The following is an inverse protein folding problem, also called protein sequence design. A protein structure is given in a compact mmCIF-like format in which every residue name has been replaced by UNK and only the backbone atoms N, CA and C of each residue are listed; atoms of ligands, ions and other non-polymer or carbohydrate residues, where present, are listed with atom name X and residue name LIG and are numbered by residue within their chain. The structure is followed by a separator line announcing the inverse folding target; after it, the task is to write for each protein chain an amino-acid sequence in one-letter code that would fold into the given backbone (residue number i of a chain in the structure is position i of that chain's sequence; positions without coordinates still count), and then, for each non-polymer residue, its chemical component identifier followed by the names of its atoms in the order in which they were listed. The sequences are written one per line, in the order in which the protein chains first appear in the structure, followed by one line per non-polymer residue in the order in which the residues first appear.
data_IF_877919761585
#
_entry.id   IF_877919761585
#
_cell.length_a   1.000
_cell.length_b   1.000
_cell.length_c   1.000
_cell.angle_alpha   90.00
_cell.angle_beta   90.00
_cell.angle_gamma   90.00
#
_symmetry.space_group_name_H-M   'P 1'
#
loop_
_entity.id
_entity.type
_entity.pdbx_description
1 polymer ?
#
# COMPACT_ATOMS: atom_id res chain seq x y z
N UNK A 1 -7.79 0.73 -2.12
CA UNK A 1 -6.76 0.84 -1.75
C UNK A 1 -7.13 2.34 -0.24
N UNK A 2 -5.94 1.53 0.38
CA UNK A 2 -5.90 2.14 1.88
C UNK A 2 -4.28 2.89 2.31
N UNK A 3 -4.75 3.96 2.91
CA UNK A 3 -3.54 4.00 3.48
C UNK A 3 -3.91 3.85 5.32
N UNK A 4 -1.68 3.54 5.42
CA UNK A 4 -2.03 3.74 7.31
C UNK A 4 -1.03 3.52 7.94
N UNK A 5 -0.25 4.82 8.60
CA UNK A 5 1.19 5.05 9.05
C UNK A 5 1.84 5.34 7.66
N UNK A 6 2.96 4.67 7.34
CA UNK A 6 4.01 4.76 6.34
C UNK A 6 3.67 3.30 5.19
N UNK A 7 2.39 2.58 5.12
CA UNK A 7 1.94 1.68 4.19
C UNK A 7 1.15 2.06 3.46
N UNK A 8 0.80 1.63 2.26
CA UNK A 8 -0.43 1.51 1.83
C UNK A 8 -0.61 0.31 1.15
N UNK A 9 -1.92 -0.32 1.17
CA UNK A 9 -2.50 -1.61 1.40
C UNK A 9 -3.20 -1.29 -0.02
N UNK A 10 -3.27 -2.29 -0.74
CA UNK A 10 -4.23 -2.71 -2.01
C UNK A 10 -4.68 -3.73 -2.02
N UNK A 11 -6.02 -3.64 -1.68
CA UNK A 11 -6.60 -5.08 -2.35
C UNK A 11 -7.08 -5.49 -3.57
N UNK A 12 -6.64 -6.40 -4.06
CA UNK A 12 -6.71 -7.31 -5.55
C UNK A 12 -7.39 -8.16 -5.93
N UNK A 13 -8.54 -8.91 -6.19
CA UNK A 13 -9.06 -9.48 -6.68
C UNK A 13 -8.05 -11.20 -7.05
N UNK A 14 -8.23 -12.52 -6.49
CA UNK A 14 -7.91 -13.31 -6.82
C UNK A 14 -7.73 -13.92 -8.27
N UNK A 15 -7.00 -14.60 -8.64
CA UNK A 15 -6.29 -15.19 -10.00
C UNK A 15 -8.49 -15.69 -10.50
N UNK A 16 -8.46 -16.10 -11.48
CA UNK A 16 -9.22 -16.01 -12.63
C UNK A 16 -10.29 -17.02 -11.79
N UNK A 17 -10.21 -18.44 -10.84
CA UNK A 17 -11.19 -18.84 -10.99
C UNK A 17 -11.45 -19.09 -9.24
N UNK A 18 -10.44 -18.06 -8.58
CA UNK A 18 -10.86 -17.48 -7.18
C UNK A 18 -11.12 -15.70 -6.71
N UNK A 19 -11.88 -15.41 -7.72
CA UNK A 19 -12.31 -14.06 -7.56
C UNK A 19 -12.54 -13.24 -6.56
N UNK A 20 -13.37 -14.33 -6.08
CA UNK A 20 -13.82 -13.80 -4.50
C UNK A 20 -12.81 -13.88 -3.40
N UNK A 21 -11.83 -14.14 -3.26
CA UNK A 21 -10.52 -14.92 -2.48
C UNK A 21 -9.58 -13.76 -2.81
N UNK A 22 -9.89 -12.23 -2.38
CA UNK A 22 -9.06 -11.17 -2.59
C UNK A 22 -7.37 -11.50 -1.65
N UNK A 23 -6.25 -11.19 -2.64
CA UNK A 23 -5.13 -11.07 -1.77
C UNK A 23 -4.83 -9.28 -1.55
N UNK A 24 -3.40 -9.16 -0.71
CA UNK A 24 -3.41 -7.74 -0.71
C UNK A 24 -2.09 -7.81 -0.59
N UNK A 25 -1.45 -6.49 -1.15
CA UNK A 25 -0.22 -5.64 -1.18
C UNK A 25 0.09 -4.82 -0.48
N UNK A 26 1.31 -4.44 0.04
CA UNK A 26 1.79 -3.22 0.44
C UNK A 26 2.16 -2.56 0.15
N UNK A 27 2.48 -1.85 -0.12
CA UNK A 27 3.38 -0.63 -0.37
C UNK A 27 3.77 0.23 0.82
N UNK A 28 5.37 0.16 1.12
CA UNK A 28 5.99 0.82 2.40
C UNK A 28 6.78 1.96 1.97
N UNK A 29 6.32 3.67 2.23
CA UNK A 29 6.53 4.71 1.63
C UNK A 29 7.81 4.97 2.03
N UNK A 30 8.68 4.48 3.17
CA UNK A 30 9.95 4.73 3.38
C UNK A 30 11.15 3.96 2.67
N UNK A 31 10.84 2.55 2.80
CA UNK A 31 11.77 1.23 1.69
C UNK A 31 11.34 2.08 0.41
N UNK A 32 10.47 2.12 -0.22
CA UNK A 32 9.16 2.16 -1.57
C UNK A 32 9.58 1.19 -2.05
N UNK A 33 9.10 -0.08 -1.18
CA UNK A 33 9.30 -0.92 -1.68
C UNK A 33 7.44 -2.04 -1.83
N UNK A 34 7.08 -2.59 -2.78
CA UNK A 34 5.95 -3.48 -2.92
C UNK A 34 6.46 -4.93 -1.70
N UNK A 35 5.41 -5.26 -0.97
CA UNK A 35 5.52 -6.75 -0.49
C UNK A 35 3.93 -7.37 -0.56
N UNK A 36 3.94 -8.52 -0.96
CA UNK A 36 3.15 -9.58 -0.88
C UNK A 36 2.56 -9.73 0.43
N UNK A 37 1.62 -9.63 0.80
CA UNK A 37 0.99 -9.93 2.46
C UNK A 37 0.43 -11.15 2.41
N UNK A 38 0.97 -11.89 3.60
CA UNK A 38 0.32 -13.03 3.74
C UNK A 38 -1.29 -13.56 3.74
N UNK A 39 -2.01 -14.17 3.08
CA UNK A 39 -3.19 -14.46 3.78
C UNK A 39 -4.36 -14.31 2.43
N UNK A 40 -5.48 -14.75 2.73
CA UNK A 40 -6.63 -14.30 1.59
C UNK A 40 -7.94 -14.14 2.33
N UNK A 41 -8.64 -12.79 1.65
CA UNK A 41 -9.43 -12.37 2.25
C UNK A 41 -11.01 -12.89 1.26
N UNK A 42 -11.89 -13.65 2.13
CA UNK A 42 -13.04 -13.50 1.32
C UNK A 42 -14.09 -12.08 1.10
N UNK A 43 -14.07 -12.27 -0.47
CA UNK A 43 -15.23 -11.05 -0.94
C UNK A 43 -16.07 -11.13 -0.87
N UNK A 44 -16.86 -12.39 -0.43
CA UNK A 44 -18.01 -13.08 -0.64
C UNK A 44 -19.95 -12.00 -0.48
N UNK A 45 -19.05 -11.00 0.67
CA UNK A 45 -19.73 -10.06 1.10
C UNK A 45 -19.48 -8.88 0.21
N UNK A 46 -19.09 -8.55 -0.87
CA UNK A 46 -19.09 -7.28 -1.82
C UNK A 46 -18.11 -6.29 -1.10
N UNK A 47 -17.33 -6.54 0.60
CA UNK A 47 -17.32 -5.18 1.26
C UNK A 47 -15.47 -4.88 1.51
N UNK A 48 -15.02 -5.61 0.60
CA UNK A 48 -13.28 -5.88 0.73
C UNK A 48 -12.78 -4.83 -0.01
N UNK A 49 -13.46 -4.48 -1.33
CA UNK A 49 -12.79 -3.21 -2.18
C UNK A 49 -12.85 -2.22 -1.73
N UNK A 50 -13.84 -2.02 -0.93
CA UNK A 50 -14.06 -0.48 -0.02
C UNK A 50 -13.84 -0.43 0.92
N UNK A 51 -12.85 0.27 2.02
CA UNK A 51 -12.64 0.44 2.79
C UNK A 51 -11.64 1.73 3.05
N UNK A 52 -12.00 2.05 4.82
CA UNK A 52 -11.93 3.10 5.10
C UNK A 52 -10.73 2.71 6.46
N UNK A 53 -9.52 3.79 6.73
CA UNK A 53 -9.02 3.86 8.01
C UNK A 53 -9.53 4.48 9.01
N UNK A 54 -9.64 4.34 10.62
CA UNK A 54 -9.81 4.88 11.65
C UNK A 54 -8.86 4.58 12.83
N UNK A 55 -7.82 5.02 13.05
CA UNK A 55 -6.47 5.16 13.90
C UNK A 55 -6.45 3.98 13.51
N UNK A 56 -6.01 2.54 14.06
CA UNK A 56 -5.09 1.82 13.67
C UNK A 56 -5.99 0.61 13.27
N UNK A 57 -7.93 0.37 13.25
CA UNK A 57 -8.61 -0.01 12.37
C UNK A 57 -8.98 0.07 11.15
N UNK A 58 -9.39 -0.78 9.98
CA UNK A 58 -9.83 -0.74 9.02
C UNK A 58 -11.24 -1.39 8.79
N UNK A 59 -12.00 -0.67 8.35
CA UNK A 59 -13.23 -0.96 8.12
C UNK A 59 -13.67 -1.13 6.22
N UNK A 60 -14.55 -2.33 6.01
CA UNK A 60 -14.26 -2.41 5.25
C UNK A 60 -16.14 -2.85 5.09
N UNK A 61 -16.65 -1.82 3.46
CA UNK A 61 -17.95 -1.49 3.65
C UNK A 61 -18.56 -1.73 2.52
N UNK A 62 -19.78 -2.27 3.37
CA UNK A 62 -20.57 -2.81 2.12
C UNK A 62 -22.37 -2.36 2.24
N UNK A 63 -23.13 -2.57 1.46
CA UNK A 63 -24.74 -2.24 1.51
C UNK A 63 -24.59 -3.18 3.12
N UNK A 64 -24.63 -4.78 3.36
CA UNK A 64 -25.30 -4.92 3.70
C UNK A 64 -24.23 -5.42 5.38
N UNK A 65 -23.02 -5.76 5.18
CA UNK A 65 -22.03 -5.90 6.24
C UNK A 65 -20.96 -4.99 6.45
N UNK A 66 -20.44 -4.51 7.17
CA UNK A 66 -19.57 -3.49 7.74
C UNK A 66 -18.51 -4.17 8.48
N UNK A 67 -17.32 -4.55 7.92
CA UNK A 67 -15.98 -5.77 8.86
C UNK A 67 -15.10 -4.66 9.52
N UNK A 68 -14.97 -4.32 10.80
CA UNK A 68 -13.96 -4.01 11.27
C UNK A 68 -12.64 -5.04 11.12
N UNK A 69 -11.38 -4.58 10.58
CA UNK A 69 -9.85 -4.90 11.15
C UNK A 69 -9.00 -4.75 11.56
N UNK A 70 -8.22 -5.25 12.35
CA UNK A 70 -7.22 -4.65 13.61
C UNK A 70 -6.18 -4.74 12.34
N UNK A 71 -5.12 -3.77 12.15
CA UNK A 71 -3.92 -3.85 11.17
C UNK A 71 -2.98 -4.57 11.88
N UNK A 72 -2.95 -5.72 11.61
CA UNK A 72 -1.49 -6.26 12.19
C UNK A 72 -0.03 -6.22 11.69
N UNK A 73 1.46 -6.74 11.80
CA UNK A 73 2.23 -6.79 10.63
C UNK A 73 2.22 -7.23 9.59
N UNK A 74 1.81 -8.05 9.29
CA UNK A 74 1.99 -8.58 7.67
C UNK A 74 0.21 -9.04 7.74
N UNK A 75 -1.26 -8.40 7.85
CA UNK A 75 -2.32 -9.28 7.73
C UNK A 75 -2.77 -8.46 8.39
N UNK A 76 -4.28 -7.83 7.97
CA UNK A 76 -5.71 -7.26 8.58
C UNK A 76 -6.51 -8.79 9.45
N UNK A 77 -6.59 -8.48 10.15
CA UNK A 77 -7.01 -9.28 10.99
C UNK A 77 -8.61 -9.18 11.65
N UNK A 78 -9.53 -10.01 11.21
CA UNK A 78 -11.10 -9.97 11.63
C UNK A 78 -11.12 -9.63 12.88
N UNK A 79 -11.88 -8.59 13.29
CA UNK A 79 -12.45 -7.85 14.81
C UNK A 79 -13.46 -7.93 15.25
N UNK A 80 -14.75 -7.52 14.32
CA UNK A 80 -16.06 -7.12 14.32
C UNK A 80 -16.87 -7.15 12.87
N UNK A 81 -18.27 -7.82 13.12
CA UNK A 81 -19.16 -7.39 11.87
C UNK A 81 -20.15 -7.02 12.20
N UNK A 82 -20.55 -5.52 11.64
CA UNK A 82 -21.95 -5.01 12.30
C UNK A 82 -22.76 -5.06 11.09
N UNK A 83 -24.25 -4.02 11.06
CA UNK A 83 -24.64 -3.72 10.12
C UNK A 83 -24.35 -2.69 8.81
N UNK A 84 -24.11 -3.00 7.35
CA UNK A 84 -23.55 -2.33 6.53
C UNK A 84 -24.53 -0.95 6.59
N UNK A 85 -24.09 0.40 5.72
CA UNK A 85 -24.56 1.35 5.70
C UNK A 85 -26.39 1.87 4.94
N UNK A 86 -26.43 0.23 4.31
CA UNK A 86 -27.87 0.13 3.60
C UNK A 86 -28.20 0.75 2.39
N UNK A 87 -27.22 1.84 2.50
CA UNK A 87 -26.90 2.91 1.02
C UNK A 87 -25.90 2.03 0.10
N UNK A 88 -26.12 1.95 -0.82
CA UNK A 88 -24.67 1.93 -2.17
C UNK A 88 -24.18 3.39 -2.77
N UNK A 89 -22.79 2.93 -1.71
CA UNK A 89 -21.75 4.28 -2.90
C UNK A 89 -21.86 4.92 -1.70
N UNK A 90 -20.53 4.90 -1.41
CA UNK A 90 -19.49 6.26 -0.48
C UNK A 90 -18.40 6.69 -1.20
N UNK A 91 -18.25 6.99 -2.61
CA UNK A 91 -16.99 7.43 -3.15
C UNK A 91 -16.18 8.94 -2.40
N UNK A 92 -15.45 8.31 -1.50
CA UNK A 92 -14.30 9.55 -0.84
C UNK A 92 -13.24 9.20 -1.95
N UNK A 93 -13.20 10.29 -2.72
CA UNK A 93 -11.73 10.26 -3.62
C UNK A 93 -10.85 11.10 -2.91
N UNK A 94 -9.90 10.72 -2.89
CA UNK A 94 -9.06 11.66 -1.85
C UNK A 94 -7.58 11.78 -3.09
N UNK A 95 -6.44 12.69 -3.30
CA UNK A 95 -5.33 12.63 -3.91
C UNK A 95 -4.21 12.16 -2.91
N UNK A 96 -3.46 11.16 -3.21
CA UNK A 96 -2.55 10.80 -2.89
C UNK A 96 -1.38 11.84 -3.46
N UNK A 97 -0.16 12.50 -2.50
CA UNK A 97 0.99 12.62 -3.13
C UNK A 97 2.01 11.77 -2.59
N UNK A 98 2.65 11.20 -3.57
CA UNK A 98 3.71 10.41 -3.39
C UNK A 98 5.09 11.54 -2.89
N UNK A 99 5.89 10.81 -2.10
CA UNK A 99 7.21 11.38 -1.75
C UNK A 99 8.17 11.54 -3.16
N UNK A 100 8.79 12.88 -3.48
CA UNK A 100 9.43 13.19 -4.65
C UNK A 100 10.88 12.13 -4.27
N UNK A 101 11.19 11.81 -5.38
CA UNK A 101 12.77 10.54 -5.33
C UNK A 101 13.52 11.33 -5.38
N UNK A 102 14.06 11.91 -4.30
CA UNK A 102 15.47 12.48 -3.55
C UNK A 102 17.23 11.51 -4.19
N UNK A 103 17.15 11.35 -5.32
CA UNK A 103 18.04 11.27 -6.14
C UNK A 103 19.32 11.71 -5.12
N UNK A 104 20.65 11.19 -4.77
CA UNK A 104 21.79 11.72 -4.30
C UNK A 104 22.34 12.25 -5.49
N UNK A 105 22.75 13.51 -5.35
CA UNK A 105 23.67 14.17 -6.55
C UNK A 105 24.47 13.56 -6.79
N UNK A 106 25.11 12.78 -5.59
CA UNK A 106 26.79 12.20 -5.48
C UNK A 106 26.89 11.33 -6.31
N UNK A 107 25.34 10.77 -6.78
CA UNK A 107 25.76 9.39 -7.90
C UNK A 107 25.55 9.90 -9.33
N UNK A 108 25.88 10.86 -9.72
CA UNK A 108 26.67 11.65 -11.08
C UNK A 108 27.81 12.37 -11.37
N UNK A 109 28.81 12.19 -10.06
CA UNK A 109 30.15 12.44 -10.02
C UNK A 109 30.89 11.35 -11.01
N UNK A 110 31.31 11.64 -12.14
CA UNK A 110 32.61 10.95 -12.76
C UNK A 110 33.40 11.07 -12.41
N UNK A 111 34.68 10.35 -11.33
CA UNK A 111 35.82 10.02 -10.88
C UNK A 111 36.67 10.66 -11.91
N UNK A 112 37.02 12.14 -11.67
CA UNK A 112 38.13 12.94 -12.47
C UNK A 112 39.49 12.14 -11.65
N UNK A 113 39.84 11.06 -12.45
CA UNK A 113 41.36 10.55 -12.10
C UNK A 113 42.30 11.89 -12.91
N UNK A 114 42.92 12.36 -12.02
CA UNK A 114 44.01 13.54 -12.20
C UNK A 114 44.97 13.20 -13.27
N UNK A 115 45.12 13.45 -14.72
CA UNK A 115 46.08 13.24 -15.34
C UNK A 115 47.24 13.91 -14.87
N UNK A 116 48.37 13.71 -14.53
CA UNK A 116 49.44 13.40 -13.88
C UNK A 116 50.14 14.74 -14.98
N UNK A 117 50.60 15.81 -14.46
CA UNK A 117 51.31 16.79 -14.90
C UNK A 117 52.79 16.37 -14.93
N UNK A 118 53.26 15.73 -16.35
CA UNK A 118 54.77 15.81 -17.14
C UNK A 118 55.25 16.86 -17.42
N UNK A 119 55.34 17.64 -16.41
CA UNK A 119 56.98 18.79 -16.82
C UNK A 119 58.20 18.64 -16.24
N UNK A 120 59.02 17.88 -17.02
CA UNK A 120 60.32 18.00 -16.71
C UNK A 120 61.33 19.13 -16.40
N UNK A 121 61.75 18.96 -16.18
CA UNK A 121 62.99 19.59 -15.62
C UNK A 121 63.81 20.23 -16.76
N UNK A 122 64.32 21.65 -17.13
CA UNK A 122 65.21 22.02 -17.87
C UNK A 122 65.00 23.58 -18.00
#
# INVERSE_FOLDING_TARGET
MVAHKDNLYVLRNGPCDDFLLCLMDCYNLSSGQWTAMSGQYGNNKGSLLTAVVRGDSVFTLSRHVTTEYTIESHKWKPKHEMKGFGRIGSIYTFLMRLPKVTVPLSSFLPEMTPVGSKYTDL
#
